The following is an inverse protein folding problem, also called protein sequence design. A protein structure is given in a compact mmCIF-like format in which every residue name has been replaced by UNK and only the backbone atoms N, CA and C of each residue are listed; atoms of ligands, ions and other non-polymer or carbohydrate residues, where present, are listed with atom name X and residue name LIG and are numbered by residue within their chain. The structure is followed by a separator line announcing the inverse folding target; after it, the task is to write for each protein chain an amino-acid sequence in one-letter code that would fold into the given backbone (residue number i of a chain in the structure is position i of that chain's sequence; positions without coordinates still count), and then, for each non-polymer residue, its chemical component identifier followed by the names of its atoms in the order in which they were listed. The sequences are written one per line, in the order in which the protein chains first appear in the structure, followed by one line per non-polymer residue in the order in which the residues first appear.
data_IF_135948530020
#
_entry.id   IF_135948530020
#
_cell.length_a   1.000
_cell.length_b   1.000
_cell.length_c   1.000
_cell.angle_alpha   90.00
_cell.angle_beta   90.00
_cell.angle_gamma   90.00
#
_symmetry.space_group_name_H-M   'P 1'
#
loop_
_entity.id
_entity.type
_entity.pdbx_description
1 polymer ?
#
# COMPACT_ATOMS: atom_id res chain seq x y z
N UNK A 1 44.61 31.89 -11.29
CA UNK A 1 44.12 31.14 -12.20
C UNK A 1 44.57 29.71 -11.96
N UNK A 2 43.39 28.94 -11.33
CA UNK A 2 43.31 27.43 -10.66
C UNK A 2 43.25 26.75 -12.24
N UNK A 3 44.53 25.84 -12.23
CA UNK A 3 44.11 24.86 -13.15
C UNK A 3 42.81 24.00 -13.54
N UNK A 4 42.04 24.19 -14.67
CA UNK A 4 40.97 23.48 -14.92
C UNK A 4 41.42 21.75 -14.86
N UNK A 5 41.68 20.86 -14.13
CA UNK A 5 41.69 19.31 -14.55
C UNK A 5 40.58 19.16 -15.15
N UNK A 6 40.82 19.02 -16.55
CA UNK A 6 40.01 18.13 -17.27
C UNK A 6 40.38 16.67 -17.54
N UNK A 7 39.75 16.06 -16.68
CA UNK A 7 39.60 14.71 -16.29
C UNK A 7 38.88 14.07 -17.75
N UNK A 8 40.05 14.19 -18.64
CA UNK A 8 40.21 13.31 -19.80
C UNK A 8 39.89 11.73 -19.48
N UNK A 9 39.31 10.79 -19.85
CA UNK A 9 39.20 9.42 -20.38
C UNK A 9 39.01 8.39 -19.16
N UNK A 10 37.95 8.83 -18.49
CA UNK A 10 37.26 7.51 -17.65
C UNK A 10 36.67 6.82 -18.74
N UNK A 11 37.11 5.58 -18.98
CA UNK A 11 36.56 4.53 -19.94
C UNK A 11 34.78 4.37 -19.53
N UNK A 12 33.99 4.65 -20.31
CA UNK A 12 32.39 4.59 -20.22
C UNK A 12 32.11 3.60 -19.75
N UNK A 13 31.87 3.18 -18.66
CA UNK A 13 31.24 2.00 -18.20
C UNK A 13 29.95 1.53 -19.07
N UNK A 14 29.92 0.65 -19.14
CA UNK A 14 27.91 0.50 -19.18
C UNK A 14 27.32 1.21 -18.80
N UNK A 15 27.30 1.25 -17.52
CA UNK A 15 26.11 1.99 -17.34
C UNK A 15 26.36 3.95 -17.56
N UNK A 16 27.77 4.30 -17.60
CA UNK A 16 27.27 5.58 -18.43
C UNK A 16 27.14 5.54 -19.51
N UNK A 17 27.23 4.61 -20.22
CA UNK A 17 27.03 4.33 -22.11
C UNK A 17 25.09 4.50 -22.06
N UNK A 18 24.43 3.73 -21.20
CA UNK A 18 23.03 3.51 -21.18
C UNK A 18 22.29 5.15 -20.10
N UNK A 19 23.35 5.77 -19.35
CA UNK A 19 22.47 7.07 -19.25
C UNK A 19 22.86 8.03 -20.14
N UNK A 20 23.91 8.03 -20.95
CA UNK A 20 23.90 8.63 -22.09
C UNK A 20 23.28 8.44 -23.23
N UNK A 21 22.58 7.24 -23.28
CA UNK A 21 21.60 6.62 -24.56
C UNK A 21 20.26 7.36 -23.97
N UNK A 22 19.91 7.18 -22.44
CA UNK A 22 18.81 7.84 -21.84
C UNK A 22 18.79 9.25 -22.13
N UNK A 23 19.75 9.70 -21.61
CA UNK A 23 19.58 11.59 -22.36
C UNK A 23 19.72 11.84 -23.71
N UNK A 24 20.17 10.94 -24.54
CA UNK A 24 19.60 11.50 -25.80
C UNK A 24 18.74 11.63 -26.46
N UNK A 25 17.78 9.77 -25.85
CA UNK A 25 16.42 9.73 -26.03
C UNK A 25 15.45 10.62 -25.57
N UNK A 26 15.48 11.21 -24.36
CA UNK A 26 14.82 12.70 -23.65
C UNK A 26 15.27 13.90 -24.44
N UNK A 27 16.21 13.88 -24.92
CA UNK A 27 16.82 15.43 -25.51
C UNK A 27 15.84 15.74 -26.95
N UNK A 28 15.81 14.20 -27.76
CA UNK A 28 15.21 14.37 -29.12
C UNK A 28 14.12 14.11 -28.90
N UNK A 29 13.17 14.23 -27.71
CA UNK A 29 11.73 13.77 -27.85
C UNK A 29 10.39 15.11 -27.98
N UNK A 30 11.63 16.07 -28.86
CA UNK A 30 10.34 17.21 -28.91
C UNK A 30 10.53 17.08 -30.93
N UNK A 31 11.42 16.25 -31.52
CA UNK A 31 11.35 15.73 -33.21
C UNK A 31 10.52 14.48 -32.94
N UNK A 32 11.06 13.35 -32.16
CA UNK A 32 10.09 12.15 -32.13
C UNK A 32 9.91 11.53 -30.71
N UNK A 33 8.53 10.84 -30.72
CA UNK A 33 8.14 10.53 -29.56
C UNK A 33 8.80 9.48 -29.05
N UNK A 34 9.70 8.79 -27.63
CA UNK A 34 10.40 8.13 -27.34
C UNK A 34 10.08 6.62 -27.68
N UNK A 35 10.87 5.46 -28.52
CA UNK A 35 10.02 4.41 -28.80
C UNK A 35 10.15 3.40 -27.30
N UNK A 36 8.79 3.03 -27.23
CA UNK A 36 8.24 2.48 -25.80
C UNK A 36 9.34 0.90 -25.57
N UNK A 37 9.65 0.44 -26.52
CA UNK A 37 10.49 -1.07 -26.75
C UNK A 37 11.92 -0.60 -26.43
N UNK A 38 11.79 0.09 -26.88
CA UNK A 38 13.62 0.76 -26.51
C UNK A 38 14.12 1.36 -25.79
N UNK A 39 13.22 2.04 -24.89
CA UNK A 39 12.84 2.59 -23.48
C UNK A 39 12.57 1.65 -22.95
N UNK A 40 12.24 0.55 -22.71
CA UNK A 40 12.15 -0.70 -22.19
C UNK A 40 13.20 -1.33 -22.16
N UNK A 41 13.69 -1.82 -22.69
CA UNK A 41 15.15 -2.34 -22.92
C UNK A 41 16.16 -1.91 -22.21
N UNK A 42 16.55 -0.55 -22.93
CA UNK A 42 17.02 0.00 -22.46
C UNK A 42 17.22 0.47 -20.69
N UNK A 43 16.11 0.75 -19.32
CA UNK A 43 15.78 0.88 -18.86
C UNK A 43 15.94 -0.33 -17.76
N UNK A 44 15.69 -1.64 -18.79
CA UNK A 44 15.72 -3.06 -17.77
C UNK A 44 17.65 -3.07 -17.52
N UNK A 45 18.54 -2.74 -19.16
CA UNK A 45 19.56 -2.93 -18.91
C UNK A 45 20.11 -1.80 -17.81
N UNK A 46 19.60 -0.93 -17.64
CA UNK A 46 20.31 0.62 -16.80
C UNK A 46 20.07 -0.13 -15.25
N UNK A 47 19.03 -0.86 -15.06
CA UNK A 47 18.35 -1.30 -13.25
C UNK A 47 19.59 -1.97 -13.07
N UNK A 48 19.38 -3.33 -14.04
CA UNK A 48 20.94 -4.42 -13.90
C UNK A 48 22.41 -3.45 -14.06
N UNK A 49 22.62 -2.76 -14.98
CA UNK A 49 24.01 -1.48 -14.44
C UNK A 49 24.31 -0.90 -13.52
N UNK A 50 22.72 -0.58 -12.72
CA UNK A 50 23.10 0.09 -11.86
C UNK A 50 23.60 -0.64 -10.80
N UNK A 51 22.94 -1.94 -10.64
CA UNK A 51 23.49 -2.77 -9.15
C UNK A 51 24.60 -3.23 -9.43
N UNK A 52 25.49 -3.81 -10.66
CA UNK A 52 26.97 -3.95 -10.91
C UNK A 52 27.48 -2.64 -10.99
N UNK A 53 27.73 -1.52 -10.74
CA UNK A 53 28.65 -0.56 -11.21
C UNK A 53 28.97 -0.31 -9.87
N UNK A 54 30.24 0.09 -9.57
CA UNK A 54 30.83 0.61 -8.66
C UNK A 54 30.59 1.99 -7.98
N UNK A 55 30.26 2.21 -6.57
CA UNK A 55 29.74 3.89 -6.12
C UNK A 55 30.10 4.85 -6.70
N UNK A 56 31.52 4.33 -6.39
CA UNK A 56 32.44 6.17 -7.40
C UNK A 56 31.60 6.27 -8.77
N UNK A 57 31.30 5.37 -9.69
CA UNK A 57 30.86 5.75 -10.87
C UNK A 57 29.55 5.72 -11.01
N UNK A 58 28.66 5.49 -10.07
CA UNK A 58 27.51 6.12 -10.03
C UNK A 58 27.43 7.31 -9.39
N UNK A 59 28.01 7.82 -8.58
CA UNK A 59 28.46 9.35 -7.99
C UNK A 59 27.98 10.20 -8.69
N UNK A 60 29.23 9.65 -10.05
CA UNK A 60 29.81 10.39 -11.35
C UNK A 60 28.51 10.91 -12.33
N UNK A 61 27.21 9.69 -12.31
CA UNK A 61 26.72 9.44 -13.15
C UNK A 61 25.27 9.85 -12.52
N UNK A 62 25.42 9.77 -11.33
CA UNK A 62 24.06 10.06 -10.80
C UNK A 62 22.96 11.13 -11.09
N UNK A 63 23.50 12.65 -11.41
CA UNK A 63 22.36 13.91 -11.57
C UNK A 63 22.08 13.69 -12.46
N UNK A 64 23.24 13.34 -13.94
CA UNK A 64 22.65 13.05 -15.47
C UNK A 64 21.64 12.16 -15.34
N UNK A 65 21.70 10.59 -15.09
CA UNK A 65 20.83 9.59 -14.68
C UNK A 65 19.47 9.92 -14.46
N UNK A 66 19.55 10.50 -12.91
CA UNK A 66 18.43 11.14 -12.33
C UNK A 66 17.31 12.08 -13.30
N UNK A 67 18.13 12.85 -13.59
CA UNK A 67 17.90 14.32 -14.97
C UNK A 67 17.36 13.47 -15.78
N UNK A 68 17.51 12.44 -16.37
CA UNK A 68 16.89 11.76 -17.74
C UNK A 68 15.46 10.92 -17.60
N UNK A 69 16.11 10.13 -16.48
CA UNK A 69 14.72 9.86 -15.74
C UNK A 69 13.74 10.63 -15.33
N UNK A 70 13.98 11.58 -14.80
CA UNK A 70 12.98 12.88 -14.47
C UNK A 70 12.27 13.16 -16.06
N UNK A 71 13.07 13.59 -17.08
CA UNK A 71 12.40 14.06 -18.13
C UNK A 71 11.66 12.91 -18.72
N UNK A 72 12.23 11.43 -18.98
CA UNK A 72 11.41 10.16 -19.58
C UNK A 72 10.24 10.39 -18.62
N UNK A 73 10.04 10.59 -17.56
CA UNK A 73 8.53 10.16 -16.52
C UNK A 73 7.61 11.75 -17.36
N UNK A 74 7.96 12.77 -17.08
CA UNK A 74 7.27 14.08 -17.70
C UNK A 74 6.99 14.16 -18.91
N UNK A 75 7.21 13.11 -20.18
CA UNK A 75 7.30 13.13 -21.48
C UNK A 75 5.63 12.31 -21.70
N UNK A 76 5.71 11.31 -20.34
CA UNK A 76 4.72 11.11 -20.11
C UNK A 76 4.71 9.43 -20.79
N UNK A 77 5.42 8.86 -20.67
CA UNK A 77 6.31 7.71 -20.32
C UNK A 77 4.70 6.57 -20.18
N UNK A 78 4.36 5.38 -20.88
CA UNK A 78 3.31 4.31 -20.60
C UNK A 78 4.02 3.72 -19.36
N UNK A 79 3.18 2.60 -18.88
CA UNK A 79 2.90 1.41 -17.33
C UNK A 79 4.40 1.14 -17.70
N UNK A 80 4.71 0.51 -18.59
CA UNK A 80 5.64 -0.35 -18.69
C UNK A 80 7.13 0.60 -18.60
N UNK A 81 6.95 1.38 -19.25
CA UNK A 81 8.57 2.60 -19.21
C UNK A 81 8.62 3.27 -18.19
N UNK A 82 7.52 4.01 -17.42
CA UNK A 82 7.45 4.52 -16.42
C UNK A 82 7.26 3.72 -14.95
N UNK A 83 7.39 2.48 -14.89
CA UNK A 83 7.48 2.18 -14.04
C UNK A 83 9.00 1.53 -13.42
N UNK A 84 9.78 1.26 -14.91
CA UNK A 84 10.90 0.76 -15.01
C UNK A 84 12.17 1.95 -14.53
N UNK A 85 11.29 3.53 -14.86
CA UNK A 85 11.78 4.73 -14.51
C UNK A 85 12.00 5.02 -13.04
N UNK A 86 10.93 4.59 -12.50
CA UNK A 86 10.66 5.05 -11.18
C UNK A 86 11.40 3.83 -10.57
N UNK A 87 11.92 2.96 -10.70
CA UNK A 87 12.47 1.58 -10.16
C UNK A 87 13.95 2.49 -10.67
N UNK A 88 14.54 2.68 -11.54
CA UNK A 88 16.26 3.25 -12.00
C UNK A 88 16.15 4.64 -11.12
N UNK A 89 15.29 5.36 -10.83
CA UNK A 89 15.38 6.78 -9.98
C UNK A 89 15.65 6.25 -8.43
N UNK A 90 14.72 5.22 -7.69
CA UNK A 90 14.98 4.90 -6.79
C UNK A 90 16.08 4.11 -6.54
N UNK A 91 16.82 3.13 -7.40
CA UNK A 91 17.86 2.46 -7.34
C UNK A 91 19.23 3.27 -7.14
N UNK A 92 19.61 4.52 -7.91
CA UNK A 92 20.55 5.03 -8.56
C UNK A 92 20.51 6.10 -7.47
N UNK A 93 19.78 6.72 -6.86
CA UNK A 93 19.62 7.37 -5.17
C UNK A 93 20.03 6.63 -4.15
N UNK A 94 19.31 5.23 -4.00
CA UNK A 94 19.97 4.35 -2.92
C UNK A 94 21.31 4.01 -2.98
N UNK A 95 21.53 3.47 -4.26
CA UNK A 95 23.18 3.54 -4.34
C UNK A 95 24.63 4.55 -4.70
N UNK A 96 24.23 5.89 -4.72
CA UNK A 96 24.58 7.09 -5.17
C UNK A 96 24.70 7.59 -3.83
N UNK A 97 24.54 8.99 -3.60
CA UNK A 97 23.79 9.68 -2.93
C UNK A 97 22.84 9.86 -2.46
N UNK A 98 22.36 9.69 -1.51
CA UNK A 98 21.01 9.72 -0.68
C UNK A 98 20.65 10.56 -0.40
N UNK A 99 21.18 11.75 -0.55
CA UNK A 99 20.55 13.15 -0.37
C UNK A 99 20.04 13.80 -1.23
N UNK A 100 20.35 13.17 -2.70
CA UNK A 100 19.52 13.51 -3.71
C UNK A 100 18.04 13.35 -3.91
N UNK A 101 16.95 12.52 -3.05
CA UNK A 101 15.99 12.47 -2.77
C UNK A 101 15.23 13.65 -2.22
N UNK A 102 15.48 14.45 -1.60
CA UNK A 102 15.21 15.55 -1.32
C UNK A 102 15.04 16.60 -2.24
N UNK A 103 15.80 16.53 -3.28
CA UNK A 103 15.44 17.39 -4.37
C UNK A 103 14.65 16.83 -5.27
N UNK A 104 14.47 15.94 -5.15
CA UNK A 104 13.89 14.69 -6.57
C UNK A 104 12.55 14.79 -6.22
N UNK A 105 12.17 14.47 -4.77
CA UNK A 105 10.47 14.36 -4.10
C UNK A 105 10.29 15.95 -4.71
N UNK A 106 11.21 17.12 -4.28
CA UNK A 106 10.27 18.59 -4.68
C UNK A 106 10.41 18.85 -5.84
N UNK A 107 11.10 18.60 -7.01
CA UNK A 107 10.83 18.55 -8.28
C UNK A 107 9.67 17.85 -8.88
N UNK A 108 9.41 16.10 -8.27
CA UNK A 108 7.99 15.82 -8.60
C UNK A 108 6.84 16.11 -8.24
N UNK A 109 7.10 16.89 -6.60
CA UNK A 109 5.62 17.58 -5.82
C UNK A 109 5.33 19.09 -6.36
N UNK A 110 6.08 19.85 -7.30
CA UNK A 110 6.23 21.05 -7.75
C UNK A 110 5.86 20.34 -9.06
N UNK A 111 6.42 19.56 -9.31
CA UNK A 111 5.23 19.40 -11.73
C UNK A 111 3.72 18.73 -11.00
N UNK A 112 3.57 18.20 -10.01
CA UNK A 112 2.25 17.48 -9.67
C UNK A 112 1.69 18.33 -9.31
N UNK A 113 2.12 19.74 -8.43
CA UNK A 113 0.97 20.32 -7.30
C UNK A 113 0.21 21.00 -8.75
N UNK A 114 0.74 21.99 -10.02
CA UNK A 114 0.30 22.38 -10.98
C UNK A 114 -0.74 20.94 -12.04
N UNK A 115 -0.77 19.97 -11.73
CA UNK A 115 -1.49 18.81 -12.59
C UNK A 115 -2.26 18.89 -13.13
N UNK A 116 -3.60 20.21 -12.57
CA UNK A 116 -5.21 20.25 -13.68
C UNK A 116 -5.00 20.19 -15.15
N UNK A 117 -3.40 20.99 -15.21
CA UNK A 117 -2.85 21.49 -16.36
C UNK A 117 -2.06 20.41 -17.20
N UNK A 118 -1.96 19.90 -16.74
CA UNK A 118 -0.65 18.61 -17.55
C UNK A 118 -1.49 17.43 -17.98
N UNK A 119 -0.63 16.96 -18.82
CA UNK A 119 -1.45 15.74 -19.47
C UNK A 119 -1.29 15.04 -18.31
N UNK A 120 -1.95 13.31 -18.29
CA UNK A 120 -2.88 12.73 -17.82
C UNK A 120 -1.62 11.65 -17.78
N UNK A 121 -0.67 10.97 -18.73
CA UNK A 121 0.61 10.32 -18.88
C UNK A 121 1.80 10.85 -17.89
N UNK A 122 1.63 12.09 -18.23
CA UNK A 122 2.75 13.00 -17.67
C UNK A 122 2.64 12.68 -16.11
N UNK A 123 1.48 13.05 -15.18
CA UNK A 123 1.23 13.02 -13.97
C UNK A 123 1.17 11.52 -13.64
N UNK A 124 0.43 10.76 -14.23
CA UNK A 124 0.75 9.17 -13.80
C UNK A 124 2.57 8.97 -13.26
N UNK A 125 2.90 9.46 -14.38
CA UNK A 125 4.59 8.99 -14.49
C UNK A 125 5.18 9.39 -12.96
N UNK A 126 4.76 10.96 -12.65
CA UNK A 126 5.26 11.80 -11.65
C UNK A 126 4.84 11.33 -10.34
N UNK A 127 4.04 10.62 -10.41
CA UNK A 127 3.15 10.49 -9.26
C UNK A 127 3.48 9.01 -8.79
N UNK A 128 3.43 8.24 -9.81
CA UNK A 128 4.29 6.72 -9.80
C UNK A 128 5.71 6.86 -9.22
N UNK A 129 6.75 7.75 -9.63
CA UNK A 129 8.19 8.02 -9.30
C UNK A 129 7.79 8.66 -7.99
N UNK A 130 7.32 9.39 -7.22
CA UNK A 130 6.88 10.02 -6.06
C UNK A 130 6.69 8.87 -5.11
N UNK A 131 5.93 8.00 -5.44
CA UNK A 131 5.37 7.36 -4.41
C UNK A 131 6.49 5.92 -4.59
N UNK A 132 7.37 5.62 -5.80
CA UNK A 132 8.26 4.15 -5.51
C UNK A 132 9.46 5.33 -4.29
N UNK A 133 9.49 6.72 -4.87
CA UNK A 133 10.80 7.38 -3.58
C UNK A 133 10.48 7.52 -2.35
N UNK A 134 8.56 7.24 -1.78
CA UNK A 134 7.93 7.07 -0.47
C UNK A 134 8.31 5.79 -0.10
N UNK A 135 8.32 4.92 -1.37
CA UNK A 135 8.29 2.87 -1.05
C UNK A 135 9.76 2.90 0.04
N UNK A 136 10.87 3.94 -0.93
CA UNK A 136 12.33 3.65 -0.46
C UNK A 136 12.98 4.29 0.88
N UNK A 137 12.44 5.32 0.44
CA UNK A 137 13.30 6.53 1.37
C UNK A 137 11.95 7.16 1.87
N UNK A 138 10.75 7.08 2.61
CA UNK A 138 9.84 7.54 3.26
C UNK A 138 10.07 7.96 4.43
N UNK A 139 10.57 7.10 5.35
CA UNK A 139 11.34 7.55 7.00
C UNK A 139 11.89 9.12 7.08
N UNK A 140 12.68 9.33 5.45
CA UNK A 140 13.58 10.35 5.57
C UNK A 140 13.31 11.93 5.01
N UNK A 141 12.00 11.50 4.45
CA UNK A 141 11.35 12.28 3.41
C UNK A 141 9.47 12.54 4.49
N UNK A 142 9.82 12.32 5.64
CA UNK A 142 8.46 12.73 6.16
C UNK A 142 7.36 13.63 6.15
N UNK A 143 8.62 15.03 6.26
CA UNK A 143 7.95 16.39 6.23
C UNK A 143 7.51 16.88 4.81
N UNK A 144 7.29 16.09 3.97
CA UNK A 144 7.17 16.20 2.45
C UNK A 144 5.70 15.69 2.53
N UNK A 145 4.83 14.57 3.45
CA UNK A 145 3.69 13.64 3.37
C UNK A 145 2.50 14.89 3.08
N UNK A 146 2.41 15.68 3.71
CA UNK A 146 1.18 16.61 3.86
C UNK A 146 0.95 17.11 2.45
N UNK A 147 1.94 17.82 1.98
CA UNK A 147 2.20 18.26 0.33
C UNK A 147 1.73 16.73 -0.70
N UNK A 148 2.21 15.39 -0.14
CA UNK A 148 2.29 14.61 -0.83
C UNK A 148 0.26 14.05 -1.01
N UNK A 149 -0.14 14.45 0.07
CA UNK A 149 -1.65 13.93 0.27
C UNK A 149 -2.51 15.32 -0.51
N UNK A 150 -2.29 16.02 -0.60
CA UNK A 150 -2.55 17.61 -1.09
C UNK A 150 -2.55 17.29 -2.46
N UNK A 151 -1.67 16.37 -3.01
CA UNK A 151 -1.22 16.19 -4.55
C UNK A 151 -2.14 15.05 -5.07
N UNK A 152 -2.37 14.35 -4.10
CA UNK A 152 -3.04 12.97 -4.17
C UNK A 152 -4.71 13.41 -4.16
N UNK A 153 -4.87 14.18 -3.04
CA UNK A 153 -6.55 14.44 -3.34
C UNK A 153 -6.61 15.31 -4.62
N UNK A 154 -5.24 16.23 -5.52
CA UNK A 154 -6.05 16.92 -6.68
C UNK A 154 -6.08 16.04 -7.71
N UNK A 155 -5.30 14.86 -7.39
CA UNK A 155 -4.98 13.76 -8.70
C UNK A 155 -6.60 13.27 -8.80
N UNK A 156 -6.99 12.85 -7.72
CA UNK A 156 -8.88 12.40 -7.62
C UNK A 156 -9.33 13.08 -8.30
N UNK A 157 -9.52 14.39 -8.59
CA UNK A 157 -10.22 14.80 -9.44
C UNK A 157 -10.42 14.43 -11.17
N UNK A 158 -9.12 14.24 -11.54
CA UNK A 158 -8.83 13.40 -12.88
C UNK A 158 -10.25 12.66 -12.96
N UNK A 159 -10.22 12.75 -14.24
CA UNK A 159 -11.87 12.15 -15.08
C UNK A 159 -11.43 10.48 -15.68
N UNK A 160 -9.53 10.54 -15.89
CA UNK A 160 -9.18 9.00 -16.01
C UNK A 160 -8.80 8.29 -14.78
N UNK A 161 -9.48 7.17 -15.02
CA UNK A 161 -9.71 6.08 -13.63
C UNK A 161 -7.86 5.71 -13.35
N UNK A 162 -7.10 5.62 -14.34
CA UNK A 162 -5.55 5.47 -14.55
C UNK A 162 -4.75 6.45 -13.20
N UNK A 163 -5.12 7.77 -13.31
CA UNK A 163 -4.60 8.92 -12.61
C UNK A 163 -4.67 8.48 -11.29
N UNK A 164 -6.51 8.49 -10.88
CA UNK A 164 -7.03 8.66 -9.52
C UNK A 164 -6.34 7.11 -9.15
N UNK A 165 -6.15 6.23 -9.81
CA UNK A 165 -5.42 4.80 -9.36
C UNK A 165 -3.95 5.28 -9.15
N UNK A 166 -3.27 6.11 -10.13
CA UNK A 166 -1.94 6.10 -9.70
C UNK A 166 -1.85 6.95 -8.24
N UNK A 167 -2.61 8.07 -7.65
CA UNK A 167 -2.93 9.10 -7.12
C UNK A 167 -2.67 8.31 -5.54
N UNK A 168 -3.41 6.52 -5.94
CA UNK A 168 -3.92 5.83 -4.14
C UNK A 168 -2.66 5.14 -4.13
N UNK A 169 -2.05 4.84 -5.28
CA UNK A 169 -0.25 4.32 -5.10
C UNK A 169 0.41 4.75 -4.69
N UNK A 170 0.32 6.04 -4.87
CA UNK A 170 1.19 6.90 -3.95
C UNK A 170 0.98 6.85 -3.25
N UNK A 171 -0.14 7.27 -2.51
CA UNK A 171 -0.48 7.52 -0.86
C UNK A 171 -0.37 6.23 -0.55
N UNK A 172 -0.36 4.83 -1.14
CA UNK A 172 -0.02 3.84 -0.22
C UNK A 172 1.12 3.71 0.42
N UNK A 173 1.77 3.94 -0.86
CA UNK A 173 3.44 3.78 -0.76
C UNK A 173 3.95 4.64 0.14
N UNK A 174 3.02 6.15 0.33
CA UNK A 174 3.78 7.52 1.05
C UNK A 174 3.85 7.07 2.39
N UNK A 175 2.42 6.49 2.64
CA UNK A 175 1.85 5.87 4.03
C UNK A 175 2.71 4.50 4.97
N UNK A 176 3.03 3.70 3.89
CA UNK A 176 3.67 2.37 4.32
C UNK A 176 5.54 3.30 4.51
N UNK A 177 6.19 3.86 3.36
CA UNK A 177 7.14 4.47 3.68
C UNK A 177 7.41 5.32 4.90
N UNK A 178 6.21 5.94 5.52
CA UNK A 178 6.54 6.93 6.42
C UNK A 178 6.45 6.20 7.57
N UNK A 179 5.99 5.45 7.70
CA UNK A 179 5.66 4.18 8.90
C UNK A 179 4.96 4.90 10.26
N UNK A 180 4.21 6.02 9.99
CA UNK A 180 3.54 6.16 11.03
C UNK A 180 4.19 7.50 11.79
N UNK A 181 5.44 8.23 11.36
CA UNK A 181 5.84 9.04 12.12
C UNK A 181 5.69 10.63 11.48
N UNK A 182 5.38 10.68 10.71
CA UNK A 182 4.90 11.92 9.91
C UNK A 182 4.18 12.88 10.98
N UNK A 183 3.63 13.95 10.37
CA UNK A 183 2.46 15.14 11.06
C UNK A 183 1.05 14.55 10.58
N UNK A 184 -0.08 15.04 12.18
CA UNK A 184 -0.80 14.42 12.45
C UNK A 184 -1.72 15.19 10.66
N UNK A 185 -1.76 16.36 10.76
CA UNK A 185 -2.66 16.39 9.44
C UNK A 185 -2.41 15.72 8.38
N UNK A 186 -1.13 15.57 7.73
CA UNK A 186 -0.96 14.32 6.85
C UNK A 186 -1.80 13.58 6.75
N UNK A 187 -1.53 12.56 7.98
CA UNK A 187 -2.70 11.24 7.93
C UNK A 187 -4.05 11.74 8.52
N UNK A 188 -4.22 12.74 9.18
CA UNK A 188 -5.98 13.53 8.86
C UNK A 188 -6.16 13.74 7.33
N UNK A 189 -5.90 14.13 6.62
CA UNK A 189 -5.99 14.56 5.38
C UNK A 189 -6.18 13.20 4.35
N UNK A 190 -4.90 12.34 4.84
CA UNK A 190 -4.94 11.34 3.62
C UNK A 190 -6.05 10.42 3.87
N UNK A 191 -6.54 10.13 5.35
CA UNK A 191 -7.83 9.25 5.54
C UNK A 191 -9.19 10.05 5.25
N UNK A 192 -9.34 11.35 5.51
CA UNK A 192 -10.11 11.82 4.48
C UNK A 192 -10.78 11.55 3.29
N UNK A 193 -9.11 11.51 2.59
CA UNK A 193 -9.41 11.52 0.75
C UNK A 193 -9.82 10.14 0.51
N UNK A 194 -9.29 9.10 2.04
CA UNK A 194 -9.93 7.92 1.11
C UNK A 194 -11.16 7.65 1.58
N UNK A 195 -11.54 7.92 2.38
CA UNK A 195 -12.88 7.88 2.97
C UNK A 195 -14.12 8.37 2.30
N UNK A 196 -14.24 9.70 1.51
CA UNK A 196 -14.73 10.55 1.18
C UNK A 196 -14.94 10.25 -0.65
N UNK A 197 -13.82 10.04 -1.14
CA UNK A 197 -13.58 9.08 -2.65
C UNK A 197 -12.63 8.45 -2.97
N UNK A 198 -12.04 7.52 -1.92
CA UNK A 198 -11.19 6.38 -3.47
C UNK A 198 -12.60 5.45 -2.71
N UNK A 199 -12.89 4.77 -2.10
CA UNK A 199 -13.53 3.60 -1.58
C UNK A 199 -15.46 3.80 -2.24
N UNK A 200 -15.83 4.62 -2.47
CA UNK A 200 -17.01 5.48 -3.39
C UNK A 200 -16.69 5.18 -4.68
N UNK A 201 -15.41 5.26 -5.25
CA UNK A 201 -15.23 5.66 -6.72
C UNK A 201 -15.89 4.83 -7.37
N UNK A 202 -16.23 5.25 -8.76
CA UNK A 202 -16.96 4.78 -9.78
C UNK A 202 -16.23 3.55 -10.47
N UNK A 203 -15.32 3.45 -10.52
CA UNK A 203 -13.97 2.66 -10.99
C UNK A 203 -13.59 1.75 -9.96
N UNK A 204 -13.60 0.42 -10.20
CA UNK A 204 -13.55 -0.89 -9.59
C UNK A 204 -12.06 -0.89 -9.16
N UNK A 205 -10.71 -0.51 -9.96
CA UNK A 205 -9.43 -0.40 -10.03
C UNK A 205 -9.33 0.84 -8.68
N UNK A 206 -10.03 1.78 -8.57
CA UNK A 206 -9.72 2.84 -7.82
C UNK A 206 -10.50 2.79 -6.80
N UNK A 207 -11.32 1.94 -6.40
CA UNK A 207 -12.02 1.11 -4.91
C UNK A 207 -10.63 0.22 -4.58
N UNK A 208 -10.25 -0.81 -5.34
CA UNK A 208 -9.63 -1.55 -4.76
C UNK A 208 -8.00 -1.01 -3.93
N UNK A 209 -7.37 0.22 -4.63
CA UNK A 209 -6.16 1.41 -3.95
C UNK A 209 -7.02 1.46 -3.34
N UNK A 210 -8.15 2.20 -2.97
CA UNK A 210 -8.62 2.66 -1.92
C UNK A 210 -9.12 1.86 -0.63
N UNK A 211 -8.66 0.39 -0.64
CA UNK A 211 -9.12 -0.56 0.11
C UNK A 211 -7.76 -1.15 0.93
N UNK A 212 -6.65 -0.99 -0.14
CA UNK A 212 -5.12 -1.32 0.01
C UNK A 212 -4.73 0.11 0.84
N UNK A 213 -5.28 1.60 0.33
CA UNK A 213 -4.69 2.47 1.41
C UNK A 213 -5.44 2.45 2.84
N UNK A 214 -6.22 1.85 3.21
CA UNK A 214 -6.81 1.29 4.51
C UNK A 214 -5.78 0.23 5.01
N UNK A 215 -5.88 -0.69 4.45
CA UNK A 215 -5.25 -1.44 4.60
C UNK A 215 -3.62 -0.71 5.53
N UNK A 216 -2.73 -0.66 4.21
CA UNK A 216 -1.78 0.90 4.62
C UNK A 216 -1.64 1.68 6.04
N UNK A 217 -3.25 2.39 6.09
CA UNK A 217 -3.24 2.92 7.41
C UNK A 217 -2.68 1.84 8.64
N UNK A 218 -4.15 0.64 8.70
CA UNK A 218 -3.89 -0.36 9.58
C UNK A 218 -2.43 -0.64 9.92
N UNK A 219 -1.69 -1.30 8.57
CA UNK A 219 -0.40 -1.48 8.68
C UNK A 219 0.87 -0.57 9.65
N UNK A 220 0.68 0.88 9.33
CA UNK A 220 1.57 1.95 10.45
C UNK A 220 0.93 1.71 11.15
N UNK A 221 -0.42 1.51 12.11
CA UNK A 221 -0.55 1.79 13.35
C UNK A 221 -2.07 2.36 13.00
N UNK A 222 -2.47 2.83 12.56
CA UNK A 222 -3.46 4.02 12.16
C UNK A 222 -3.52 5.22 12.61
N UNK A 223 -1.79 6.12 12.73
CA UNK A 223 -2.13 7.14 13.15
C UNK A 223 -3.31 8.18 12.91
N UNK A 224 -3.83 8.76 13.88
CA UNK A 224 -4.93 9.80 13.84
C UNK A 224 -6.27 8.95 14.24
N UNK A 225 -6.24 7.71 13.30
CA UNK A 225 -7.02 6.64 13.79
C UNK A 225 -7.67 6.53 15.30
N UNK A 226 -9.08 7.58 15.81
CA UNK A 226 -9.85 6.29 17.22
C UNK A 226 -10.44 5.07 16.58
N UNK A 227 -11.21 4.84 18.06
CA UNK A 227 -11.95 4.03 17.90
C UNK A 227 -12.74 3.71 16.85
N UNK A 228 -13.52 5.39 16.92
CA UNK A 228 -15.14 5.84 15.97
C UNK A 228 -14.01 5.66 14.66
N UNK A 229 -12.97 6.47 14.12
CA UNK A 229 -12.66 6.34 12.99
C UNK A 229 -12.71 4.43 12.38
N UNK A 230 -11.47 3.72 13.04
CA UNK A 230 -11.78 2.04 13.09
C UNK A 230 -13.01 1.81 12.49
N UNK A 231 -13.85 2.01 13.54
CA UNK A 231 -15.53 1.24 13.58
C UNK A 231 -16.19 1.50 12.31
N UNK A 232 -15.77 2.97 12.01
CA UNK A 232 -16.51 3.43 11.00
C UNK A 232 -16.15 2.90 9.39
N UNK A 233 -14.61 3.00 9.75
CA UNK A 233 -13.82 2.62 8.10
C UNK A 233 -14.39 0.56 8.21
N UNK A 234 -14.29 -0.10 9.27
CA UNK A 234 -14.52 -1.33 9.37
C UNK A 234 -16.16 -1.65 9.30
N UNK A 235 -17.22 -0.85 9.25
CA UNK A 235 -18.24 -0.83 8.62
C UNK A 235 -18.42 -0.69 7.27
N UNK A 236 -17.68 0.10 6.38
CA UNK A 236 -17.71 0.80 5.29
C UNK A 236 -16.69 -0.59 4.44
N UNK A 237 -15.86 -1.47 5.04
CA UNK A 237 -15.74 -2.62 4.46
C UNK A 237 -16.34 -3.74 4.67
N UNK A 238 -17.16 -3.84 5.45
CA UNK A 238 -18.57 -4.68 5.56
C UNK A 238 -19.82 -4.47 4.26
N UNK A 239 -19.93 -3.24 4.36
CA UNK A 239 -20.42 -2.89 2.78
C UNK A 239 -19.97 -3.12 1.65
N UNK A 240 -18.47 -2.89 1.55
CA UNK A 240 -18.07 -2.90 0.16
C UNK A 240 -17.54 -4.63 -0.24
N UNK A 241 -17.69 -5.50 0.91
CA UNK A 241 -17.31 -6.77 0.78
C UNK A 241 -19.04 -7.24 -0.22
N UNK A 242 -20.10 -6.49 -0.40
CA UNK A 242 -21.32 -6.64 -1.22
C UNK A 242 -20.83 -6.23 -2.78
N UNK A 243 -19.68 -5.38 -3.24
CA UNK A 243 -19.29 -5.07 -4.23
C UNK A 243 -19.42 -6.58 -5.26
N UNK A 244 -19.98 -5.66 -6.55
CA UNK A 244 -20.21 -7.49 -7.71
C UNK A 244 -19.00 -7.32 -8.05
N UNK A 245 -17.73 -7.28 -8.03
CA UNK A 245 -16.48 -7.43 -8.58
C UNK A 245 -15.79 -7.92 -7.59
N UNK A 246 -15.34 -9.16 -7.97
CA UNK A 246 -14.51 -10.30 -6.58
C UNK A 246 -13.43 -9.57 -6.21
N UNK A 247 -13.04 -8.82 -7.12
CA UNK A 247 -11.39 -8.09 -6.67
C UNK A 247 -11.00 -7.22 -5.71
N UNK A 248 -12.26 -6.38 -5.92
CA UNK A 248 -12.66 -5.71 -4.30
C UNK A 248 -12.96 -5.83 -3.56
N UNK A 249 -13.91 -7.12 -3.29
CA UNK A 249 -14.72 -7.97 -2.27
C UNK A 249 -13.13 -8.29 -1.77
N UNK A 250 -12.42 -8.78 -2.72
CA UNK A 250 -10.89 -9.32 -1.60
C UNK A 250 -10.46 -8.37 -1.29
N UNK A 251 -10.25 -7.12 -1.79
CA UNK A 251 -8.97 -6.29 -0.75
C UNK A 251 -9.81 -5.34 -0.16
N UNK A 252 -10.98 -5.50 0.14
CA UNK A 252 -11.99 -4.92 1.71
C UNK A 252 -12.04 -6.00 2.65
N UNK A 253 -11.72 -7.76 1.76
CA UNK A 253 -11.79 -8.14 2.78
C UNK A 253 -10.77 -7.99 4.05
N UNK A 254 -9.35 -7.99 2.86
CA UNK A 254 -8.26 -7.63 3.62
C UNK A 254 -8.16 -6.43 4.45
N UNK A 255 -8.63 -5.58 4.06
CA UNK A 255 -8.62 -3.79 4.52
C UNK A 255 -9.41 -4.41 6.03
N UNK A 256 -10.25 -4.84 6.01
CA UNK A 256 -11.54 -5.11 7.24
C UNK A 256 -10.52 -5.74 8.41
N UNK A 257 -10.04 -7.29 7.73
CA UNK A 257 -8.94 -7.89 8.80
C UNK A 257 -8.29 -7.28 9.76
N UNK A 258 -7.18 -6.65 8.50
CA UNK A 258 -6.03 -5.94 8.85
C UNK A 258 -6.80 -4.59 10.07
N UNK A 259 -8.06 -3.71 9.64
CA UNK A 259 -8.70 -2.72 10.69
C UNK A 259 -8.34 -3.05 11.67
N UNK A 260 -9.62 -4.48 12.26
CA UNK A 260 -10.26 -5.09 13.54
C UNK A 260 -8.59 -5.43 14.00
N UNK A 261 -7.55 -6.43 13.02
CA UNK A 261 -6.91 -6.56 13.97
C UNK A 261 -5.70 -5.54 14.78
N UNK A 262 -5.73 -4.32 14.48
CA UNK A 262 -5.03 -3.07 14.57
C UNK A 262 -6.15 -2.65 15.98
N UNK A 263 -7.99 -2.30 15.33
CA UNK A 263 -8.38 -2.10 16.42
C UNK A 263 -8.33 -3.17 17.89
N UNK A 264 -7.92 -4.24 17.65
CA UNK A 264 -7.87 -5.28 18.99
C UNK A 264 -6.82 -5.08 19.45
N UNK A 265 -5.40 -4.32 19.26
CA UNK A 265 -4.58 -3.87 19.43
C UNK A 265 -4.34 -2.41 19.75
N UNK A 266 -4.24 -2.23 20.83
CA UNK A 266 -4.24 -0.47 21.10
C UNK A 266 -2.83 0.01 21.50
N UNK A 267 -1.84 -1.19 21.96
CA UNK A 267 -0.55 -1.18 22.06
C UNK A 267 0.27 -0.55 20.93
N UNK A 268 -0.90 -1.34 19.28
CA UNK A 268 -0.03 -1.21 18.17
C UNK A 268 -0.32 -0.09 17.46
N UNK A 269 -1.23 0.75 18.48
CA UNK A 269 -1.74 2.14 17.60
C UNK A 269 -0.85 3.30 17.77
N UNK A 270 -0.30 3.93 16.75
CA UNK A 270 1.16 5.06 16.81
C UNK A 270 0.28 6.22 16.83
N UNK A 271 0.89 6.98 17.86
CA UNK A 271 0.19 8.36 17.72
C UNK A 271 1.10 9.16 16.67
N UNK A 272 0.45 10.40 16.10
CA UNK A 272 1.18 10.61 15.19
C UNK A 272 2.20 11.99 16.18
N UNK A 273 3.31 12.09 15.38
CA UNK A 273 3.81 13.76 15.66
C UNK A 273 3.12 15.04 15.73
N UNK A 274 2.98 15.64 16.98
CA UNK A 274 2.48 16.98 16.94
C UNK A 274 2.16 17.17 18.35
N UNK A 275 1.47 18.81 18.70
CA UNK A 275 0.72 19.26 19.66
C UNK A 275 -0.89 19.19 19.61
N UNK A 276 -1.10 18.19 20.50
CA UNK A 276 -2.43 17.89 20.70
C UNK A 276 -2.65 16.83 21.43
N UNK A 277 -4.25 17.04 22.25
CA UNK A 277 -4.54 15.67 23.23
C UNK A 277 -4.89 15.18 22.23
N UNK A 278 -4.08 13.65 21.94
CA UNK A 278 -4.36 12.48 21.88
C UNK A 278 -4.78 11.47 23.02
N UNK A 279 -6.05 11.66 22.57
CA UNK A 279 -7.24 10.24 23.65
C UNK A 279 -5.87 8.94 23.64
N UNK A 280 -6.31 8.26 24.74
CA UNK A 280 -5.22 6.91 24.61
C UNK A 280 -5.64 6.19 24.04
N UNK A 281 -5.04 5.08 23.05
CA UNK A 281 -5.33 4.22 21.94
C UNK A 281 -6.18 2.97 23.00
N UNK A 282 -7.52 3.08 22.12
CA UNK A 282 -8.41 1.88 23.05
C UNK A 282 -8.76 0.61 21.89
N UNK A 283 -9.24 -0.26 22.95
CA UNK A 283 -9.61 -1.26 22.27
C UNK A 283 -11.13 -1.02 21.68
N UNK A 284 -11.00 -1.83 20.51
CA UNK A 284 -12.71 -1.66 19.52
C UNK A 284 -13.45 -2.81 20.29
N UNK A 285 -13.94 -2.72 21.16
CA UNK A 285 -14.81 -3.55 22.02
C UNK A 285 -16.05 -3.85 21.29
N UNK A 286 -16.43 -5.24 21.09
CA UNK A 286 -17.26 -5.90 20.18
C UNK A 286 -17.06 -5.57 19.00
N UNK A 287 -16.10 -5.16 18.24
CA UNK A 287 -15.81 -4.66 16.92
C UNK A 287 -15.61 -5.96 16.14
N UNK A 288 -14.86 -7.26 16.17
CA UNK A 288 -15.25 -8.29 15.96
C UNK A 288 -17.00 -8.83 15.98
N UNK A 289 -17.70 -8.70 16.85
CA UNK A 289 -18.84 -9.72 16.58
C UNK A 289 -19.95 -8.79 15.75
N UNK A 290 -19.63 -7.21 15.74
CA UNK A 290 -20.06 -6.48 15.18
C UNK A 290 -19.88 -6.00 13.83
N UNK A 291 -18.43 -6.40 13.07
CA UNK A 291 -18.36 -6.19 11.86
C UNK A 291 -17.90 -7.61 11.08
N UNK A 292 -17.92 -9.03 11.67
CA UNK A 292 -17.38 -10.03 10.87
C UNK A 292 -18.72 -11.00 11.43
N UNK A 293 -18.72 -11.51 13.08
CA UNK A 293 -19.58 -12.88 13.51
C UNK A 293 -21.25 -12.65 13.07
N UNK A 294 -21.64 -11.17 13.35
CA UNK A 294 -23.20 -11.05 13.01
C UNK A 294 -23.12 -10.79 11.39
N UNK A 295 -22.47 -10.03 11.18
CA UNK A 295 -23.12 -10.18 9.13
C UNK A 295 -22.55 -11.23 8.76
N UNK A 296 -21.64 -12.44 8.92
CA UNK A 296 -21.53 -13.94 8.69
C UNK A 296 -22.83 -14.69 8.83
N UNK A 297 -23.48 -14.27 10.38
CA UNK A 297 -24.43 -15.01 10.73
C UNK A 297 -26.10 -14.59 9.92
N UNK A 298 -25.93 -13.05 9.68
CA UNK A 298 -27.13 -12.88 8.55
C UNK A 298 -26.72 -12.90 7.09
N UNK A 299 -25.43 -13.34 6.69
CA UNK A 299 -25.67 -13.57 5.10
C UNK A 299 -25.79 -14.87 5.12
N UNK A 300 -27.11 -15.76 5.22
CA UNK A 300 -27.99 -16.92 5.14
C UNK A 300 -28.22 -16.88 3.64
N UNK A 301 -28.56 -18.00 2.92
CA UNK A 301 -29.01 -18.19 2.08
C UNK A 301 -28.03 -18.37 0.56
N UNK A 302 -28.65 -19.20 -0.32
CA UNK A 302 -27.76 -19.30 -1.57
C UNK A 302 -27.33 -17.89 -2.18
N UNK A 303 -27.57 -17.13 -1.83
CA UNK A 303 -27.64 -15.83 -2.69
C UNK A 303 -26.12 -14.98 -1.99
N UNK A 304 -26.19 -15.18 -1.06
CA UNK A 304 -25.24 -14.83 0.08
C UNK A 304 -23.66 -15.38 0.25
N UNK A 305 -23.50 -16.22 -0.51
CA UNK A 305 -22.29 -16.96 -0.69
C UNK A 305 -21.22 -15.98 -0.72
N UNK A 306 -21.02 -14.64 -1.71
CA UNK A 306 -19.61 -14.32 -2.02
C UNK A 306 -19.81 -13.15 -1.07
N UNK A 307 -20.76 -13.07 -0.03
CA UNK A 307 -20.60 -12.40 1.21
C UNK A 307 -20.00 -13.14 2.49
N UNK A 308 -19.81 -14.30 2.59
CA UNK A 308 -19.81 -14.95 3.41
C UNK A 308 -18.48 -15.62 3.15
N UNK A 309 -18.06 -15.54 1.47
CA UNK A 309 -16.47 -16.20 1.31
C UNK A 309 -15.79 -14.91 1.67
N UNK A 310 -15.96 -13.27 1.51
CA UNK A 310 -15.04 -12.36 1.79
C UNK A 310 -15.18 -12.18 3.36
N UNK A 311 -16.06 -12.15 4.02
CA UNK A 311 -16.11 -12.33 5.70
C UNK A 311 -15.37 -13.27 5.79
N UNK A 312 -15.45 -14.55 5.49
CA UNK A 312 -14.21 -15.27 5.75
C UNK A 312 -12.65 -15.20 5.24
N UNK A 313 -12.78 -14.94 4.51
CA UNK A 313 -11.24 -14.11 4.07
C UNK A 313 -11.10 -12.96 5.03
N UNK A 314 -11.81 -11.96 5.41
CA UNK A 314 -11.28 -11.00 6.68
C UNK A 314 -11.17 -11.63 7.84
N UNK A 315 -12.01 -12.61 8.44
CA UNK A 315 -11.60 -13.44 9.64
C UNK A 315 -9.93 -14.20 9.18
N UNK A 316 -9.99 -14.72 8.12
CA UNK A 316 -8.40 -15.63 7.87
C UNK A 316 -7.35 -14.42 8.01
N UNK A 317 -7.75 -12.85 7.66
CA UNK A 317 -7.14 -11.78 7.49
C UNK A 317 -6.07 -11.23 8.86
N UNK A 318 -7.62 -11.21 9.70
CA UNK A 318 -7.40 -10.91 10.98
C UNK A 318 -6.69 -11.80 11.81
N UNK A 319 -6.53 -13.21 11.53
CA UNK A 319 -6.09 -13.78 12.65
C UNK A 319 -4.65 -14.21 12.16
N UNK A 320 -4.58 -14.43 11.14
CA UNK A 320 -2.77 -13.71 10.55
C UNK A 320 -2.19 -12.55 11.07
N UNK A 321 -2.59 -11.25 10.78
CA UNK A 321 -2.44 -10.27 11.47
C UNK A 321 -2.55 -10.58 13.13
N UNK A 322 -2.61 -10.92 13.68
CA UNK A 322 -2.84 -11.34 15.19
C UNK A 322 -1.86 -12.13 16.02
N UNK A 323 -1.61 -12.88 14.68
CA UNK A 323 -0.07 -14.16 15.07
C UNK A 323 0.93 -13.46 14.47
N UNK A 324 1.17 -13.12 12.89
CA UNK A 324 2.14 -12.98 12.25
C UNK A 324 2.61 -11.39 12.18
N UNK A 325 1.89 -11.08 12.70
CA UNK A 325 2.23 -9.11 13.07
C UNK A 325 2.33 -8.39 14.45
N UNK A 326 1.17 -9.01 15.05
CA UNK A 326 1.08 -8.77 16.51
C UNK A 326 1.90 -9.95 17.98
N UNK A 327 1.93 -10.80 17.15
CA UNK A 327 2.35 -12.21 17.87
C UNK A 327 1.97 -12.78 19.37
N UNK A 328 0.81 -12.70 19.23
CA UNK A 328 -0.42 -13.46 20.33
C UNK A 328 0.08 -14.48 20.50
N UNK A 329 -0.11 -15.38 21.63
CA UNK A 329 0.05 -16.57 22.30
C UNK A 329 -1.10 -16.90 21.66
N UNK A 330 -0.91 -18.50 21.57
CA UNK A 330 -1.55 -19.63 20.70
C UNK A 330 -2.60 -19.65 21.74
N UNK A 331 -3.01 -19.35 22.96
CA UNK A 331 -4.40 -19.22 23.94
C UNK A 331 -5.04 -18.29 23.72
N UNK A 332 -4.86 -17.37 22.84
CA UNK A 332 -5.86 -16.34 22.70
C UNK A 332 -6.08 -16.83 21.23
N UNK A 333 -5.44 -17.01 20.20
CA UNK A 333 -6.28 -18.25 19.01
C UNK A 333 -7.23 -19.23 19.58
N UNK A 334 -6.99 -19.83 20.61
CA UNK A 334 -8.51 -20.54 21.05
C UNK A 334 -9.74 -20.06 21.37
N UNK A 335 -9.77 -18.55 22.16
CA UNK A 335 -10.68 -17.89 22.33
C UNK A 335 -11.47 -17.47 20.90
N UNK A 336 -10.65 -16.88 20.05
CA UNK A 336 -10.62 -16.25 18.52
C UNK A 336 -11.86 -17.89 17.92
N UNK A 337 -11.04 -19.13 17.85
CA UNK A 337 -11.68 -20.26 17.15
C UNK A 337 -12.81 -20.77 17.99
N UNK A 338 -12.92 -20.32 19.35
CA UNK A 338 -14.64 -20.37 20.02
C UNK A 338 -15.54 -19.60 19.18
N UNK A 339 -15.38 -17.80 18.84
CA UNK A 339 -15.83 -17.29 18.54
C UNK A 339 -16.00 -17.64 16.98
N UNK A 340 -15.36 -18.54 16.13
CA UNK A 340 -15.83 -18.48 14.65
C UNK A 340 -16.57 -20.00 14.71
N UNK A 341 -16.26 -20.55 15.79
CA UNK A 341 -17.49 -21.99 15.82
C UNK A 341 -18.95 -21.47 16.30
N UNK A 342 -18.81 -20.33 17.34
CA UNK A 342 -20.53 -20.08 17.61
C UNK A 342 -21.13 -19.22 16.17
N UNK A 343 -20.29 -19.45 15.42
CA UNK A 343 -21.10 -18.72 14.34
C UNK A 343 -21.95 -19.43 13.36
N UNK A 344 -22.08 -21.11 13.99
CA UNK A 344 -22.72 -21.80 13.62
C UNK A 344 -23.98 -22.40 14.49
N UNK A 345 -23.80 -21.66 15.42
CA UNK A 345 -24.83 -22.31 16.40
C UNK A 345 -26.60 -21.03 16.34
N UNK A 346 -26.50 -20.96 15.17
CA UNK A 346 -27.92 -20.14 14.87
C UNK A 346 -28.83 -21.10 13.82
N UNK A 347 -29.56 -21.78 14.46
CA UNK A 347 -30.78 -22.84 14.02
C UNK A 347 -30.14 -23.91 12.45
N UNK A 348 -30.19 -24.81 12.75
CA UNK A 348 -30.56 -26.63 12.41
C UNK A 348 -30.80 -26.55 10.95
N UNK A 349 -30.22 -25.63 9.92
CA UNK A 349 -30.32 -26.60 8.80
C UNK A 349 -28.58 -25.85 8.65
N UNK A 350 -27.83 -26.67 8.51
CA UNK A 350 -26.39 -26.56 8.58
C UNK A 350 -26.42 -26.22 6.62
N UNK A 351 -26.30 -24.97 6.38
CA UNK A 351 -25.96 -24.51 5.16
C UNK A 351 -24.22 -24.88 5.10
N UNK A 352 -24.00 -25.70 3.94
CA UNK A 352 -22.78 -26.04 3.80
C UNK A 352 -21.70 -25.71 3.31
N UNK A 353 -22.07 -24.31 2.84
CA UNK A 353 -21.19 -23.30 2.44
C UNK A 353 -20.77 -22.55 3.57
N UNK A 354 -21.85 -22.55 4.97
CA UNK A 354 -21.18 -21.52 6.03
C UNK A 354 -20.51 -22.34 6.99
N UNK A 355 -20.50 -23.96 6.91
CA UNK A 355 -19.58 -25.15 7.67
C UNK A 355 -18.26 -24.92 6.88
N UNK A 356 -18.69 -24.84 5.58
CA UNK A 356 -16.69 -24.81 4.95
C UNK A 356 -16.31 -23.71 5.42
N UNK A 357 -17.26 -22.17 4.97
CA UNK A 357 -16.22 -20.82 5.25
C UNK A 357 -16.18 -21.26 7.02
N UNK A 358 -16.15 -21.84 8.08
CA UNK A 358 -16.19 -21.88 9.07
C UNK A 358 -14.90 -22.83 9.56
N UNK A 359 -14.74 -23.75 8.50
CA UNK A 359 -13.50 -25.32 8.50
C UNK A 359 -12.38 -24.32 7.89
N UNK A 360 -12.64 -23.61 6.91
CA UNK A 360 -11.40 -22.79 6.42
C UNK A 360 -11.45 -21.64 7.31
N UNK A 361 -11.89 -21.02 7.27
CA UNK A 361 -11.26 -19.87 9.06
C UNK A 361 -10.65 -20.79 10.12
N UNK A 362 -10.84 -21.57 10.41
CA UNK A 362 -10.29 -22.42 11.54
C UNK A 362 -9.23 -23.41 11.06
N UNK A 363 -8.92 -23.73 9.92
CA UNK A 363 -7.70 -24.46 9.33
C UNK A 363 -6.77 -23.30 8.64
N UNK A 364 -7.10 -22.56 8.05
CA UNK A 364 -5.69 -21.11 7.44
C UNK A 364 -5.81 -20.61 8.25
N UNK A 365 -6.68 -19.80 9.10
CA UNK A 365 -6.80 -18.69 10.23
C UNK A 365 -6.09 -19.24 11.41
N UNK A 366 -6.01 -20.58 11.90
CA UNK A 366 -5.63 -20.82 13.19
C UNK A 366 -4.84 -22.11 13.06
N UNK A 367 -5.11 -22.80 12.56
CA UNK A 367 -4.00 -24.46 12.68
C UNK A 367 -3.46 -24.72 12.01
N UNK A 368 -3.18 -23.84 10.97
CA UNK A 368 -1.79 -23.55 10.06
C UNK A 368 -0.98 -22.64 10.43
N UNK A 369 -1.76 -21.89 11.62
CA UNK A 369 -0.50 -20.83 12.38
C UNK A 369 -0.45 -21.38 13.58
N UNK A 370 -0.52 -22.49 13.68
CA UNK A 370 0.07 -23.31 15.47
C UNK A 370 1.42 -24.39 14.94
N UNK A 371 2.15 -24.74 15.33
CA UNK A 371 2.84 -26.03 15.63
C UNK A 371 2.45 -27.63 16.06
N UNK A 372 2.48 -28.25 15.17
CA UNK A 372 2.20 -29.60 15.74
C UNK A 372 1.83 -29.88 16.84
N UNK A 373 2.40 -29.82 18.05
CA UNK A 373 2.44 -29.74 19.55
C UNK A 373 0.96 -28.68 20.04
N UNK A 374 1.09 -27.43 19.01
CA UNK A 374 0.19 -27.00 19.73
C UNK A 374 -1.38 -27.35 19.49
N UNK A 375 -1.00 -27.56 18.10
CA UNK A 375 -2.53 -28.50 17.26
C UNK A 375 -3.10 -29.59 18.19
N UNK A 376 -2.24 -30.62 18.53
CA UNK A 376 -3.01 -31.58 19.45
C UNK A 376 -3.57 -30.53 21.06
N UNK A 377 -2.99 -30.00 21.48
CA UNK A 377 -3.41 -29.38 22.69
C UNK A 377 -4.75 -28.63 22.29
N UNK A 378 -4.87 -28.17 21.11
CA UNK A 378 -5.63 -28.19 20.68
C UNK A 378 -7.14 -28.37 20.20
N UNK A 379 -6.88 -29.50 19.76
CA UNK A 379 -7.83 -30.43 19.35
C UNK A 379 -8.50 -31.11 20.61
N UNK A 380 -7.41 -31.05 21.81
CA UNK A 380 -7.90 -31.97 22.73
C UNK A 380 -8.74 -30.83 23.82
N UNK A 381 -8.67 -29.06 23.61
CA UNK A 381 -9.14 -28.00 24.05
C UNK A 381 -10.93 -27.58 23.04
N UNK A 382 -10.82 -28.55 22.22
CA UNK A 382 -12.20 -28.35 21.05
C UNK A 382 -12.83 -29.19 21.63
N UNK A 383 -12.40 -30.63 21.35
CA UNK A 383 -12.83 -31.78 22.26
C UNK A 383 -13.67 -31.35 23.54
N UNK A 384 -12.94 -30.82 24.34
CA UNK A 384 -13.48 -30.40 25.60
C UNK A 384 -14.45 -29.31 25.85
N UNK A 385 -14.87 -28.81 24.26
CA UNK A 385 -16.28 -27.59 24.32
C UNK A 385 -17.54 -28.00 23.50
N UNK A 386 -17.31 -29.31 23.12
CA UNK A 386 -18.40 -30.24 22.43
C UNK A 386 -19.15 -31.29 22.97
N UNK A 387 -17.87 -31.67 24.16
CA UNK A 387 -18.52 -32.58 25.30
C UNK A 387 -19.09 -31.71 26.47
#
# INVERSE_FOLDING_TARGET
MPRSYVREDVPLSRFGVLVAQLESIVASASQQSPDPLLCFDLLSDLISAIDEEPKESILLWQRKCEDALYSLLILGARRPVRHLASVAMGRIISKGDNISVYSRVSSLQGFLSDGKKSEPQKVAGAAQCLGELYRQFGRRITSGLLETTIIATKLMKFNEEFVRQEALLLLQNALEGSGGSAAASAYSEAFRLIMRFAIVDKSFVVRIAGARCLKAFAHIGGPCLGVGELDNSATHCVKAIEDPIASVRDAFAEALGSLLALGMNPQAQVQPKGKGPFPPAKKLEGGLQRHLALPFTRANGAKSKNMRFSLTLSWVYFLQAIRLKYFHPNSELQDYALQVMDMLRADIFVDSHALACVLYILRIGVTDQMTEPTQRSFLVFLGKQVF
#
